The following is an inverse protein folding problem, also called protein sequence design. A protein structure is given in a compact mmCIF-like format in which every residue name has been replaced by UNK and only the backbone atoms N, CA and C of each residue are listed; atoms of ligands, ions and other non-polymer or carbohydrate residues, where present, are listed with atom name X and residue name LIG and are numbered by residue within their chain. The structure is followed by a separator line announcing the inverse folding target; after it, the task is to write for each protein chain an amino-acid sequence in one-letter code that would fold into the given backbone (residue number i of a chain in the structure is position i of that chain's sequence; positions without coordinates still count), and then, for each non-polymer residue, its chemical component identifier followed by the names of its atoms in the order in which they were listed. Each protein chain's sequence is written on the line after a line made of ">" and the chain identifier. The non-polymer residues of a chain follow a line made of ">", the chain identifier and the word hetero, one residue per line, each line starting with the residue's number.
data_IF_290874087174
#
_entry.id   IF_290874087174
#
_cell.length_a   1.000
_cell.length_b   1.000
_cell.length_c   1.000
_cell.angle_alpha   90.00
_cell.angle_beta   90.00
_cell.angle_gamma   90.00
#
_symmetry.space_group_name_H-M   'P 1'
#
loop_
_entity.id
_entity.type
_entity.pdbx_description
1 polymer ?
#
# COMPACT_ATOMS: atom_id res chain seq x y z
N UNK A 1 -52.65 -19.17 -9.50
CA UNK A 1 -52.10 -17.77 -8.38
C UNK A 1 -50.88 -18.55 -7.33
N UNK A 2 -50.89 -19.31 -6.89
CA UNK A 2 -49.84 -20.16 -6.48
C UNK A 2 -48.51 -19.71 -6.88
N UNK A 3 -47.58 -19.42 -8.36
CA UNK A 3 -46.43 -19.08 -8.84
C UNK A 3 -46.36 -18.01 -8.80
N UNK A 4 -46.90 -17.19 -8.36
CA UNK A 4 -47.06 -15.77 -8.17
C UNK A 4 -46.17 -15.86 -6.84
N UNK A 5 -47.17 -16.02 -5.80
CA UNK A 5 -46.65 -16.35 -4.70
C UNK A 5 -45.60 -16.28 -4.34
N UNK A 6 -45.04 -17.60 -4.73
CA UNK A 6 -43.93 -18.25 -5.15
C UNK A 6 -42.83 -17.66 -5.16
N UNK A 7 -42.43 -16.40 -5.86
CA UNK A 7 -41.75 -15.70 -6.79
C UNK A 7 -41.58 -14.69 -5.96
N UNK A 8 -42.63 -14.32 -5.16
CA UNK A 8 -42.82 -13.12 -4.30
C UNK A 8 -42.35 -13.21 -2.69
N UNK A 9 -42.30 -14.98 -2.29
CA UNK A 9 -41.65 -15.13 -1.37
C UNK A 9 -40.35 -15.47 -1.77
N UNK A 10 -39.92 -15.45 -2.83
CA UNK A 10 -38.18 -15.77 -2.98
C UNK A 10 -37.57 -14.61 -3.47
N UNK A 11 -37.87 -13.57 -3.50
CA UNK A 11 -37.60 -12.12 -4.08
C UNK A 11 -37.11 -11.56 -2.15
N UNK A 12 -38.07 -11.94 -1.30
CA UNK A 12 -38.08 -11.23 -0.34
C UNK A 12 -37.11 -12.06 0.67
N UNK A 13 -36.81 -13.36 0.25
CA UNK A 13 -35.83 -14.15 1.20
C UNK A 13 -34.44 -14.00 0.67
N UNK A 14 -34.09 -13.05 -0.85
CA UNK A 14 -32.86 -12.79 -1.18
C UNK A 14 -32.85 -11.28 -0.47
N UNK A 15 -33.88 -10.16 0.17
CA UNK A 15 -33.02 -9.01 0.58
C UNK A 15 -32.71 -9.23 1.95
N UNK A 16 -32.91 -10.57 2.55
CA UNK A 16 -33.05 -11.09 4.69
C UNK A 16 -31.58 -10.85 4.04
N UNK A 17 -30.43 -11.21 3.45
CA UNK A 17 -29.00 -11.24 3.64
C UNK A 17 -28.09 -10.20 3.84
N UNK A 18 -28.59 -9.54 4.65
CA UNK A 18 -27.77 -8.85 5.08
C UNK A 18 -28.18 -8.14 6.92
N UNK A 19 -26.46 -8.02 7.23
CA UNK A 19 -26.48 -7.56 8.50
C UNK A 19 -26.82 -8.22 9.87
N UNK A 20 -27.03 -9.45 10.52
CA UNK A 20 -27.35 -10.31 12.03
C UNK A 20 -26.57 -9.31 12.63
N UNK A 21 -27.03 -8.38 13.32
CA UNK A 21 -26.39 -7.64 14.69
C UNK A 21 -26.54 -6.60 14.64
N UNK A 22 -26.41 -5.77 13.40
CA UNK A 22 -26.54 -4.37 12.88
C UNK A 22 -28.03 -4.03 12.85
N UNK A 23 -28.00 -2.80 13.51
CA UNK A 23 -29.10 -2.13 13.72
C UNK A 23 -29.43 -0.72 12.37
N UNK A 24 -28.31 -0.35 12.14
CA UNK A 24 -28.00 0.66 10.53
C UNK A 24 -26.91 0.94 10.68
N UNK A 25 -26.76 1.12 9.68
CA UNK A 25 -25.11 1.60 8.78
C UNK A 25 -24.82 2.73 8.12
N UNK A 26 -24.58 3.86 8.15
CA UNK A 26 -24.66 4.67 7.65
C UNK A 26 -23.57 5.46 6.89
N UNK A 27 -23.31 5.67 5.74
CA UNK A 27 -21.76 6.54 5.05
C UNK A 27 -22.06 7.71 4.67
N UNK A 28 -20.55 8.38 4.78
CA UNK A 28 -20.59 9.68 4.07
C UNK A 28 -21.56 10.67 4.06
N UNK A 29 -22.26 11.11 2.90
CA UNK A 29 -23.31 12.03 3.29
C UNK A 29 -24.44 11.85 3.98
N UNK A 30 -24.71 10.62 4.08
CA UNK A 30 -26.00 9.80 4.65
C UNK A 30 -25.81 9.83 6.33
N UNK A 31 -24.72 9.88 6.46
CA UNK A 31 -24.33 10.33 8.30
C UNK A 31 -25.32 11.41 8.81
N UNK A 32 -26.03 11.48 9.58
CA UNK A 32 -26.24 12.45 10.34
C UNK A 32 -24.90 13.62 10.40
N UNK A 33 -25.15 15.20 10.23
CA UNK A 33 -24.48 16.19 10.57
C UNK A 33 -23.97 16.67 11.85
N UNK A 34 -24.65 16.14 13.10
CA UNK A 34 -24.42 16.31 14.33
C UNK A 34 -23.03 15.27 14.80
N UNK A 35 -22.94 14.15 13.72
CA UNK A 35 -22.29 12.96 14.41
C UNK A 35 -21.03 13.08 13.59
N UNK A 36 -21.04 13.54 12.30
CA UNK A 36 -20.02 13.96 11.61
C UNK A 36 -18.96 15.31 11.86
N UNK A 37 -19.80 16.59 13.30
CA UNK A 37 -18.87 17.46 13.54
C UNK A 37 -18.75 16.62 14.78
N UNK A 38 -19.09 16.06 15.84
CA UNK A 38 -18.10 15.54 16.56
C UNK A 38 -17.48 14.91 16.47
N UNK A 39 -17.49 13.68 15.51
CA UNK A 39 -16.14 13.05 15.01
C UNK A 39 -15.21 14.09 14.56
N UNK A 40 -15.49 14.82 13.38
CA UNK A 40 -14.21 15.58 12.73
C UNK A 40 -13.36 16.29 13.98
N UNK A 41 -14.51 16.76 14.84
CA UNK A 41 -13.35 17.63 16.37
C UNK A 41 -12.09 16.61 16.73
N UNK A 42 -12.81 15.19 16.38
CA UNK A 42 -11.61 14.46 17.28
C UNK A 42 -10.56 13.75 16.20
N UNK A 43 -11.23 13.65 14.74
CA UNK A 43 -10.22 13.64 13.75
C UNK A 43 -8.99 14.65 13.65
N UNK A 44 -9.47 16.19 13.55
CA UNK A 44 -9.10 17.81 13.84
C UNK A 44 -7.61 17.50 14.82
N UNK A 45 -8.03 17.14 16.24
CA UNK A 45 -7.19 16.67 16.79
C UNK A 45 -6.04 15.32 16.85
N UNK A 46 -6.99 14.40 16.52
CA UNK A 46 -5.62 13.37 16.37
C UNK A 46 -4.91 13.23 15.32
N UNK A 47 -4.89 13.95 14.16
CA UNK A 47 -4.32 14.33 12.90
C UNK A 47 -3.31 15.19 13.28
N UNK A 48 -3.81 16.20 13.73
CA UNK A 48 -2.64 17.24 14.78
C UNK A 48 -1.78 16.48 15.48
N UNK A 49 -2.13 15.95 16.38
CA UNK A 49 -1.10 15.31 16.95
C UNK A 49 -0.27 14.26 16.74
N UNK A 50 -0.63 13.80 15.48
CA UNK A 50 0.10 12.54 14.63
C UNK A 50 1.28 13.22 14.10
N UNK A 51 0.88 14.85 13.47
CA UNK A 51 1.65 15.52 12.40
C UNK A 51 2.73 16.18 13.43
N UNK A 52 1.97 16.67 14.44
CA UNK A 52 3.25 17.37 15.83
C UNK A 52 3.89 16.62 16.58
N UNK A 53 4.00 15.17 16.15
CA UNK A 53 4.78 14.29 16.70
C UNK A 53 4.29 14.01 18.18
N UNK A 54 2.39 15.13 19.07
CA UNK A 54 2.28 14.60 20.58
C UNK A 54 1.33 13.69 20.31
N UNK A 55 2.58 12.82 21.12
CA UNK A 55 2.07 10.78 21.53
C UNK A 55 1.32 11.21 22.25
N UNK A 56 0.90 12.07 22.93
CA UNK A 56 0.32 12.16 24.48
C UNK A 56 -1.40 12.41 24.15
N UNK A 57 -0.56 13.82 22.98
CA UNK A 57 -2.19 13.78 22.44
C UNK A 57 -3.01 12.94 21.96
N UNK A 58 -2.16 11.85 20.81
CA UNK A 58 -2.81 10.53 20.56
C UNK A 58 -3.39 9.79 21.69
N UNK A 59 -2.54 9.63 22.45
CA UNK A 59 -2.91 8.80 23.36
C UNK A 59 -4.35 9.03 24.64
N UNK A 60 -4.51 10.40 24.31
CA UNK A 60 -5.66 11.02 25.02
C UNK A 60 -7.03 10.74 24.71
N UNK A 61 -7.13 10.27 23.02
CA UNK A 61 -8.23 10.43 22.08
C UNK A 61 -8.56 8.65 22.31
N UNK A 62 -7.61 7.52 22.84
CA UNK A 62 -7.85 6.34 22.71
C UNK A 62 -8.43 5.56 24.11
N UNK A 63 -9.09 4.70 23.95
CA UNK A 63 -10.06 3.78 24.65
C UNK A 63 -9.02 3.22 25.91
N UNK A 64 -9.57 2.81 26.90
CA UNK A 64 -8.57 2.21 27.50
C UNK A 64 -8.16 0.82 27.29
N UNK A 65 -9.01 -0.03 26.39
CA UNK A 65 -8.86 -1.01 25.88
C UNK A 65 -7.93 -1.03 25.01
N UNK A 66 -8.01 -0.28 24.43
CA UNK A 66 -6.38 0.05 23.15
C UNK A 66 -5.26 0.44 24.16
N UNK A 67 -5.24 1.17 24.99
CA UNK A 67 -4.01 1.56 25.56
C UNK A 67 -3.60 0.44 26.40
N UNK A 68 -4.37 -0.69 26.94
CA UNK A 68 -4.00 -1.84 27.43
C UNK A 68 -3.44 -2.99 26.90
N UNK A 69 -3.26 -2.94 25.14
CA UNK A 69 -3.11 -3.70 24.35
C UNK A 69 -1.40 -2.95 24.01
N UNK A 70 -0.72 -2.00 24.63
CA UNK A 70 0.38 -1.62 24.72
C UNK A 70 1.21 -0.53 23.51
N UNK A 71 1.34 0.37 23.84
CA UNK A 71 1.81 1.62 23.15
C UNK A 71 3.29 1.89 22.37
N UNK A 72 3.92 0.60 23.14
CA UNK A 72 5.26 1.46 22.53
C UNK A 72 5.89 1.16 20.70
N UNK A 73 4.83 0.60 20.27
CA UNK A 73 5.30 0.87 18.95
C UNK A 73 4.41 1.86 18.39
N UNK A 74 3.59 2.46 18.96
CA UNK A 74 2.78 3.19 18.18
C UNK A 74 3.64 4.23 18.40
N UNK A 75 4.06 4.53 19.27
CA UNK A 75 4.98 5.87 19.46
C UNK A 75 6.06 5.87 18.54
N UNK A 76 6.60 4.99 18.07
CA UNK A 76 7.77 4.77 17.09
C UNK A 76 6.82 5.14 16.33
N UNK A 77 5.82 4.56 15.84
CA UNK A 77 5.18 4.87 14.50
C UNK A 77 4.92 6.28 13.90
N UNK A 78 4.31 6.99 15.36
CA UNK A 78 3.84 8.22 15.25
C UNK A 78 4.99 9.23 14.83
N UNK A 79 6.08 8.70 15.87
CA UNK A 79 7.69 9.39 15.31
C UNK A 79 8.00 9.30 13.79
N UNK A 80 7.58 8.08 13.18
CA UNK A 80 7.96 7.64 11.62
C UNK A 80 7.07 8.47 10.54
N UNK A 81 5.82 8.32 11.03
CA UNK A 81 4.30 9.43 10.31
C UNK A 81 5.42 10.92 10.31
N UNK A 82 5.22 11.79 11.94
CA UNK A 82 5.24 13.10 11.89
C UNK A 82 6.51 13.31 11.05
N UNK A 83 7.66 12.74 10.83
CA UNK A 83 8.88 12.44 9.76
C UNK A 83 8.68 12.46 8.46
N UNK A 84 8.19 11.64 7.93
CA UNK A 84 7.82 11.01 6.25
C UNK A 84 6.42 11.78 6.00
N UNK A 85 5.57 12.34 6.55
CA UNK A 85 4.07 12.20 6.28
C UNK A 85 4.02 14.22 6.65
N UNK A 86 4.62 14.83 6.45
CA UNK A 86 4.17 16.87 6.74
C UNK A 86 3.38 17.23 5.77
N UNK A 87 2.38 17.28 6.62
CA UNK A 87 0.73 17.57 6.02
C UNK A 87 0.01 18.62 6.71
N UNK A 88 -0.42 19.87 6.25
CA UNK A 88 -1.42 20.94 7.14
C UNK A 88 -2.77 20.63 7.22
N UNK A 89 -3.30 19.27 6.59
CA UNK A 89 -4.84 19.25 6.19
C UNK A 89 -4.85 17.70 5.80
N UNK A 90 -5.96 16.96 5.91
CA UNK A 90 -6.35 15.93 5.18
C UNK A 90 -7.48 15.76 4.85
N UNK A 91 -8.01 14.92 3.91
CA UNK A 91 -9.14 14.36 3.10
C UNK A 91 -9.83 13.50 4.11
N UNK A 92 -11.32 13.30 3.74
CA UNK A 92 -11.74 12.01 4.24
C UNK A 92 -11.57 11.21 3.10
N UNK A 93 -11.15 10.22 3.04
CA UNK A 93 -11.31 8.95 1.70
C UNK A 93 -13.00 8.85 1.97
N UNK A 94 -13.41 7.96 3.09
CA UNK A 94 -14.60 7.54 3.16
C UNK A 94 -14.97 7.66 5.05
N UNK A 95 -16.08 7.67 5.32
CA UNK A 95 -16.52 7.87 6.97
C UNK A 95 -17.80 6.57 7.10
N UNK A 96 -18.05 5.84 7.97
CA UNK A 96 -19.07 5.36 8.20
C UNK A 96 -19.52 5.25 9.91
N UNK A 97 -21.06 5.42 10.01
CA UNK A 97 -21.22 5.68 11.25
C UNK A 97 -22.37 4.55 11.44
N UNK A 98 -22.05 3.45 12.72
CA UNK A 98 -22.83 2.18 12.74
C UNK A 98 -23.42 2.17 13.89
N UNK A 99 -24.61 2.07 14.05
CA UNK A 99 -25.62 1.27 15.32
C UNK A 99 -25.66 0.20 15.35
N UNK A 100 -24.85 -0.73 16.76
CA UNK A 100 -24.90 -2.10 16.72
C UNK A 100 -26.34 -2.35 17.88
N UNK A 101 -27.01 -3.17 17.42
CA UNK A 101 -27.95 -4.17 18.23
C UNK A 101 -27.14 -4.71 19.50
N UNK A 102 -26.15 -5.47 19.45
CA UNK A 102 -25.19 -5.52 20.86
C UNK A 102 -23.40 -5.76 20.57
N UNK A 103 -22.56 -5.28 21.23
CA UNK A 103 -21.67 -5.41 21.12
C UNK A 103 -20.71 -6.80 20.74
N UNK A 104 -19.35 -7.18 20.76
CA UNK A 104 -18.73 -8.43 20.19
C UNK A 104 -19.29 -8.70 18.88
N UNK A 105 -19.81 -8.21 18.34
CA UNK A 105 -20.16 -9.16 16.88
C UNK A 105 -19.19 -8.47 15.68
N UNK A 106 -18.97 -9.24 15.07
CA UNK A 106 -18.07 -8.21 13.52
C UNK A 106 -19.09 -7.63 12.49
N UNK A 107 -18.37 -6.49 12.58
CA UNK A 107 -19.02 -5.41 11.58
C UNK A 107 -18.51 -5.17 9.87
N UNK A 108 -19.08 -5.19 9.14
CA UNK A 108 -18.22 -5.71 7.68
C UNK A 108 -18.71 -4.65 6.90
N UNK A 109 -18.26 -3.32 6.47
CA UNK A 109 -18.09 -2.45 5.88
C UNK A 109 -17.65 -2.19 4.47
N UNK A 110 -18.77 -2.33 3.49
CA UNK A 110 -18.28 -2.36 1.80
C UNK A 110 -18.23 -0.72 1.82
N UNK A 111 -17.06 0.05 0.55
CA UNK A 111 -17.09 1.09 0.14
C UNK A 111 -17.86 1.04 -1.26
N UNK A 112 -18.62 -0.50 -1.82
CA UNK A 112 -18.95 -0.22 -2.88
C UNK A 112 -19.09 -1.80 -3.32
N UNK A 113 -19.65 -2.08 -4.36
CA UNK A 113 -20.14 -3.45 -4.87
C UNK A 113 -19.11 -4.33 -5.42
N UNK A 114 -18.71 -3.56 -6.52
CA UNK A 114 -17.60 -4.25 -6.82
C UNK A 114 -16.42 -3.15 -8.56
N UNK A 115 -16.62 -1.84 -7.58
CA UNK A 115 -15.39 -0.88 -8.08
C UNK A 115 -14.14 -1.22 -8.14
N UNK A 116 -13.54 -0.77 -8.85
CA UNK A 116 -11.71 -1.26 -9.14
C UNK A 116 -10.80 -0.88 -7.83
N UNK A 117 -11.45 0.38 -7.26
CA UNK A 117 -10.90 0.81 -5.96
C UNK A 117 -11.74 0.74 -4.58
N UNK A 118 -12.49 -0.74 -4.78
CA UNK A 118 -13.82 -0.95 -3.74
C UNK A 118 -12.58 -1.78 -2.91
N UNK A 119 -13.40 -1.77 -1.76
CA UNK A 119 -12.51 -2.65 -0.31
C UNK A 119 -14.02 -2.52 0.93
N UNK A 120 -13.33 -3.46 1.51
CA UNK A 120 -13.91 -3.79 2.81
C UNK A 120 -13.41 -3.45 3.97
N UNK A 121 -14.38 -2.87 5.17
CA UNK A 121 -13.42 -2.93 6.62
C UNK A 121 -14.27 -3.65 6.96
N UNK A 122 -13.64 -4.54 8.11
CA UNK A 122 -13.57 -5.39 8.70
C UNK A 122 -13.13 -5.11 10.58
N UNK A 123 -13.71 -5.33 11.19
CA UNK A 123 -13.75 -4.97 12.80
C UNK A 123 -14.65 -5.74 14.00
N UNK A 124 -14.76 -6.06 15.26
CA UNK A 124 -15.13 -6.07 16.13
C UNK A 124 -15.58 -5.23 16.71
N UNK A 125 -17.58 -4.87 17.03
CA UNK A 125 -17.82 -3.92 17.67
C UNK A 125 -17.43 -3.99 19.04
N UNK A 126 -17.00 -2.87 19.51
CA UNK A 126 -16.77 -3.06 21.13
C UNK A 126 -17.69 -2.02 21.56
N UNK A 127 -18.66 -1.20 20.70
CA UNK A 127 -19.71 -0.19 21.51
C UNK A 127 -21.02 -0.67 20.29
N UNK A 128 -21.98 -0.07 20.89
CA UNK A 128 -22.81 -0.14 20.31
C UNK A 128 -23.21 0.92 19.54
N UNK A 129 -22.63 1.94 19.59
CA UNK A 129 -22.66 3.44 18.81
C UNK A 129 -20.81 3.11 18.17
N UNK A 130 -20.70 3.12 16.95
CA UNK A 130 -19.48 2.91 16.84
C UNK A 130 -19.18 3.94 15.05
N UNK A 131 -17.52 4.79 14.77
CA UNK A 131 -17.54 5.48 13.82
C UNK A 131 -16.11 5.01 13.14
N UNK A 132 -16.24 5.14 11.81
CA UNK A 132 -14.88 4.77 11.43
C UNK A 132 -14.60 5.71 10.19
N UNK A 133 -13.48 6.88 10.73
CA UNK A 133 -12.76 7.56 9.58
C UNK A 133 -11.73 7.16 8.90
N UNK A 134 -11.47 7.57 7.92
CA UNK A 134 -10.01 6.86 6.85
C UNK A 134 -10.06 8.02 6.43
N UNK A 135 -8.61 9.23 7.49
CA UNK A 135 -8.40 9.93 6.87
C UNK A 135 -7.21 9.88 5.77
N UNK A 136 -7.14 10.61 4.82
CA UNK A 136 -5.20 10.75 3.80
C UNK A 136 -4.81 12.40 4.44
N UNK A 137 -3.46 12.32 4.79
CA UNK A 137 -2.76 13.74 4.40
C UNK A 137 -2.87 14.09 2.89
N UNK A 138 -3.11 15.54 2.94
CA UNK A 138 -2.88 16.09 1.71
C UNK A 138 -1.30 17.01 1.59
N UNK A 139 -1.44 17.30 0.04
CA UNK A 139 -0.22 17.64 -0.69
C UNK A 139 1.25 16.75 -0.66
N UNK A 140 1.40 15.54 -0.72
CA UNK A 140 2.09 14.21 -0.91
C UNK A 140 1.98 13.54 -2.39
N UNK A 141 2.62 13.02 -2.95
CA UNK A 141 2.65 12.47 -3.74
C UNK A 141 1.80 10.57 -3.34
N UNK A 142 2.78 10.58 -2.28
CA UNK A 142 2.67 8.96 -1.29
C UNK A 142 1.33 9.09 -0.40
N UNK A 143 0.44 8.59 -0.24
CA UNK A 143 -0.66 8.87 0.62
C UNK A 143 -0.36 7.66 1.54
N UNK A 144 -0.38 7.95 2.86
CA UNK A 144 -0.75 7.42 4.54
C UNK A 144 -2.19 7.24 4.32
N UNK A 145 -2.70 5.95 4.58
CA UNK A 145 -4.05 6.15 5.33
C UNK A 145 -3.98 6.06 6.95
N UNK A 146 -4.62 7.18 7.33
CA UNK A 146 -5.02 6.97 9.10
C UNK A 146 -6.64 6.28 9.11
N UNK A 147 -6.66 4.81 9.38
CA UNK A 147 -7.94 4.60 10.26
C UNK A 147 -8.14 4.54 11.46
N UNK A 148 -8.97 5.46 11.72
CA UNK A 148 -9.51 5.47 13.25
C UNK A 148 -10.88 4.72 13.46
N UNK A 149 -11.12 3.93 14.08
CA UNK A 149 -12.29 3.06 14.46
C UNK A 149 -12.85 3.96 15.71
N UNK A 150 -13.77 4.80 16.06
CA UNK A 150 -13.95 5.14 17.37
C UNK A 150 -15.26 4.30 18.01
N UNK A 151 -14.96 4.18 19.30
CA UNK A 151 -16.46 3.76 19.95
C UNK A 151 -17.19 4.62 21.15
N UNK A 152 -18.29 4.43 21.09
CA UNK A 152 -18.77 5.35 22.33
C UNK A 152 -19.19 5.38 23.65
N UNK A 153 -18.31 5.44 24.33
CA UNK A 153 -18.15 5.26 26.08
C UNK A 153 -19.49 5.94 26.91
N UNK A 154 -20.79 6.12 26.95
CA UNK A 154 -21.31 6.91 27.81
C UNK A 154 -21.52 8.18 26.52
N UNK A 155 -21.33 9.66 26.89
CA UNK A 155 -21.58 10.11 26.48
C UNK A 155 -20.47 11.07 25.33
N UNK A 156 -19.25 10.26 25.57
CA UNK A 156 -17.50 10.11 24.78
C UNK A 156 -17.26 9.37 24.20
N UNK A 157 -16.47 9.81 22.67
CA UNK A 157 -16.23 9.17 21.56
C UNK A 157 -14.82 8.73 21.82
N UNK A 158 -14.14 7.76 22.10
CA UNK A 158 -13.00 7.15 21.80
C UNK A 158 -12.49 6.12 20.63
N UNK A 159 -10.96 6.37 20.54
CA UNK A 159 -10.44 5.24 19.59
C UNK A 159 -10.13 3.71 20.33
N UNK A 160 -10.80 3.15 19.34
CA UNK A 160 -10.91 1.58 20.01
C UNK A 160 -9.89 0.87 18.24
N UNK A 161 -9.46 1.51 17.61
CA UNK A 161 -8.42 0.87 16.61
C UNK A 161 -8.22 2.39 15.61
N UNK A 162 -7.03 1.86 16.09
CA UNK A 162 -5.81 2.73 15.39
C UNK A 162 -4.81 2.11 13.90
N UNK A 163 -5.02 2.62 12.73
CA UNK A 163 -3.89 1.80 12.00
C UNK A 163 -3.26 2.84 11.18
N UNK A 164 -2.24 3.08 10.65
CA UNK A 164 -1.45 3.35 9.63
C UNK A 164 -1.02 2.83 8.52
N UNK A 165 -0.64 3.43 7.12
CA UNK A 165 -0.05 2.28 6.00
C UNK A 165 -0.19 2.81 4.88
N UNK A 166 0.87 2.70 3.63
CA UNK A 166 0.60 3.23 2.56
C UNK A 166 -0.32 2.82 1.71
N UNK A 167 -1.06 3.95 1.30
CA UNK A 167 -2.87 4.32 0.75
C UNK A 167 -2.32 3.93 -0.67
N UNK A 168 -1.06 4.79 -1.02
CA UNK A 168 -1.39 4.71 -2.64
C UNK A 168 0.25 5.28 -2.37
N UNK A 169 1.08 5.02 -3.71
CA UNK A 169 2.55 5.54 -4.06
C UNK A 169 2.38 6.29 -5.24
N UNK A 170 3.19 7.67 -5.79
CA UNK A 170 2.53 8.20 -6.61
C UNK A 170 1.13 8.45 -7.08
N UNK A 171 0.64 9.06 -6.08
CA UNK A 171 -1.31 8.66 -6.32
C UNK A 171 -1.58 6.98 -7.15
N UNK A 172 -1.20 6.36 -6.89
CA UNK A 172 -1.72 5.10 -7.68
C UNK A 172 -2.02 4.16 -6.50
N UNK A 173 -3.04 3.35 -6.38
CA UNK A 173 -3.53 2.30 -5.07
C UNK A 173 -3.31 0.73 -5.50
N UNK A 174 -3.51 0.17 -4.67
CA UNK A 174 -2.81 -1.49 -4.92
C UNK A 174 -3.45 -1.63 -6.29
N UNK A 175 -5.01 -1.69 -6.70
CA UNK A 175 -5.46 -1.88 -8.03
C UNK A 175 -4.77 -1.31 -8.77
N UNK A 176 -4.33 -0.06 -8.74
CA UNK A 176 -3.89 0.75 -10.39
C UNK A 176 -2.83 -0.10 -10.31
N UNK A 177 -1.62 -0.33 -9.86
CA UNK A 177 -0.51 -1.42 -9.83
C UNK A 177 -0.58 -2.37 -10.43
N UNK A 178 -1.84 -3.02 -9.68
CA UNK A 178 -2.49 -4.64 -10.40
C UNK A 178 -2.51 -4.31 -11.63
N UNK A 179 -3.11 -3.47 -12.03
CA UNK A 179 -3.76 -2.95 -13.69
C UNK A 179 -2.16 -2.97 -14.31
N UNK A 180 -1.72 -2.11 -13.92
CA UNK A 180 -0.26 -2.02 -14.96
C UNK A 180 1.01 -3.64 -14.40
N UNK A 181 0.45 -3.97 -13.33
CA UNK A 181 1.43 -5.41 -13.54
C UNK A 181 0.81 -6.50 -14.59
N UNK A 182 -0.52 -6.07 -14.37
CA UNK A 182 -1.36 -7.25 -15.69
C UNK A 182 -1.04 -6.84 -16.76
N UNK A 183 -0.99 -5.19 -17.46
CA UNK A 183 -0.58 -4.96 -18.69
C UNK A 183 0.45 -5.18 -19.14
N UNK A 184 1.91 -5.06 -18.31
CA UNK A 184 2.94 -5.42 -18.96
C UNK A 184 3.14 -7.16 -18.31
N UNK A 185 2.42 -8.18 -17.86
CA UNK A 185 2.69 -9.62 -17.91
C UNK A 185 1.95 -9.61 -19.81
N UNK A 186 1.37 -9.42 -19.68
CA UNK A 186 0.19 -9.69 -21.06
C UNK A 186 1.38 -9.01 -22.14
N UNK A 187 2.18 -8.26 -21.96
CA UNK A 187 3.17 -7.30 -23.31
C UNK A 187 4.23 -8.24 -23.00
N UNK A 188 4.30 -9.65 -21.87
CA UNK A 188 5.62 -10.45 -21.50
C UNK A 188 6.74 -9.85 -21.05
N UNK A 189 6.75 -8.41 -20.20
CA UNK A 189 7.55 -7.10 -19.51
C UNK A 189 7.76 -8.27 -17.98
N UNK A 190 8.24 -9.26 -18.11
CA UNK A 190 7.92 -10.26 -16.55
C UNK A 190 8.88 -9.26 -15.63
N UNK A 191 9.87 -8.56 -15.69
CA UNK A 191 10.46 -7.51 -14.64
C UNK A 191 9.68 -6.30 -14.33
N UNK A 192 9.01 -5.96 -15.32
CA UNK A 192 7.68 -4.87 -15.09
C UNK A 192 6.70 -5.36 -14.25
N UNK A 193 6.26 -6.41 -14.89
CA UNK A 193 5.41 -6.91 -14.05
C UNK A 193 5.23 -7.05 -12.75
N UNK A 194 6.79 -7.68 -12.20
CA UNK A 194 7.23 -8.24 -10.96
C UNK A 194 7.32 -6.49 -10.23
N UNK A 195 8.06 -5.53 -10.71
CA UNK A 195 7.37 -4.33 -10.02
C UNK A 195 6.38 -3.50 -9.79
N UNK A 196 5.81 -3.73 -10.53
CA UNK A 196 4.32 -3.41 -10.77
C UNK A 196 3.69 -4.01 -9.72
N UNK A 197 3.20 -5.50 -9.72
CA UNK A 197 2.92 -6.42 -8.59
C UNK A 197 3.26 -5.86 -7.20
N UNK A 198 4.76 -6.00 -7.42
CA UNK A 198 5.69 -5.49 -5.60
C UNK A 198 5.01 -4.58 -5.24
N UNK A 199 5.27 -3.20 -5.71
CA UNK A 199 4.13 -2.16 -5.75
C UNK A 199 2.77 -2.08 -4.97
N UNK A 200 1.97 -2.80 -5.66
CA UNK A 200 0.78 -3.43 -5.77
C UNK A 200 0.57 -4.31 -4.07
N UNK A 201 1.32 -4.72 -3.77
CA UNK A 201 1.64 -5.86 -2.69
C UNK A 201 1.83 -4.58 -1.89
N UNK A 202 2.85 -3.44 -1.27
CA UNK A 202 3.47 -2.36 -0.18
C UNK A 202 1.69 -1.30 -0.12
N UNK A 203 1.18 -1.36 -1.01
CA UNK A 203 -0.08 -0.57 -0.60
C UNK A 203 -1.41 -1.48 -0.60
N UNK A 204 -1.15 -2.86 -0.37
CA UNK A 204 -2.49 -3.65 -0.63
C UNK A 204 -3.19 -3.52 0.87
N UNK A 205 -3.08 -3.37 1.80
CA UNK A 205 -2.77 -3.46 3.79
C UNK A 205 -2.98 -2.29 4.40
N UNK A 206 -3.18 -1.24 3.66
CA UNK A 206 -2.91 -0.33 4.41
C UNK A 206 -3.75 0.27 5.76
N UNK A 207 -4.37 -0.77 6.28
CA UNK A 207 -5.00 -1.05 8.29
C UNK A 207 -4.81 -2.17 8.37
N UNK A 208 -3.90 -2.52 7.93
CA UNK A 208 -3.44 -4.51 8.22
C UNK A 208 -5.17 -4.80 8.08
N UNK A 209 -5.16 -6.00 8.45
CA UNK A 209 -6.74 -6.85 8.39
C UNK A 209 -8.02 -6.37 8.79
N UNK A 210 -7.90 -4.70 9.21
CA UNK A 210 -9.08 -4.01 8.98
C UNK A 210 -9.65 -3.77 7.79
N UNK A 211 -8.78 -3.69 7.11
CA UNK A 211 -8.79 -2.66 5.40
C UNK A 211 -9.01 -3.65 4.26
N UNK A 212 -9.53 -4.28 3.37
CA UNK A 212 -9.36 -5.28 2.31
C UNK A 212 -9.74 -4.97 1.04
N UNK A 213 -8.94 -4.92 -0.06
CA UNK A 213 -9.48 -4.57 -1.60
C UNK A 213 -10.28 -5.55 -1.74
N UNK A 214 -11.29 -5.67 -2.46
CA UNK A 214 -12.13 -6.53 -3.15
C UNK A 214 -11.14 -7.55 -4.05
N UNK A 215 -10.25 -6.88 -4.67
CA UNK A 215 -9.43 -7.50 -5.80
C UNK A 215 -8.25 -8.47 -4.88
N UNK A 216 -8.14 -8.23 -3.86
CA UNK A 216 -6.76 -9.04 -3.48
C UNK A 216 -6.68 -10.00 -3.75
N UNK A 217 -7.29 -10.98 -3.84
CA UNK A 217 -7.26 -12.75 -4.09
C UNK A 217 -6.47 -12.29 -5.57
N UNK A 218 -7.35 -11.00 -6.51
CA UNK A 218 -6.27 -11.50 -7.22
C UNK A 218 -5.22 -10.67 -7.78
N UNK A 219 -5.15 -9.50 -6.88
CA UNK A 219 -3.67 -9.33 -6.49
C UNK A 219 -2.65 -10.32 -6.65
N UNK A 220 -2.87 -11.54 -5.11
CA UNK A 220 -2.39 -12.45 -4.70
C UNK A 220 -1.57 -13.32 -5.90
N UNK A 221 -2.80 -13.91 -6.47
CA UNK A 221 -2.68 -14.45 -7.31
C UNK A 221 -1.94 -14.41 -8.65
N UNK A 222 -2.42 -13.38 -9.29
CA UNK A 222 -1.26 -12.65 -10.40
C UNK A 222 0.50 -12.94 -9.57
N UNK A 223 0.74 -12.19 -8.28
CA UNK A 223 1.90 -12.00 -7.81
C UNK A 223 2.58 -13.40 -7.67
N UNK A 224 1.95 -14.17 -7.22
CA UNK A 224 2.44 -15.69 -7.15
C UNK A 224 2.68 -16.57 -8.39
N UNK A 225 1.72 -16.25 -9.48
CA UNK A 225 2.23 -16.46 -11.14
C UNK A 225 3.37 -15.83 -11.28
N UNK A 226 3.46 -14.54 -11.50
CA UNK A 226 4.42 -13.83 -11.88
C UNK A 226 5.70 -14.49 -11.23
N UNK A 227 5.92 -14.46 -9.95
CA UNK A 227 6.82 -14.72 -9.44
C UNK A 227 7.02 -15.64 -9.60
N UNK A 228 6.56 -16.76 -9.70
CA UNK A 228 6.87 -17.95 -10.11
C UNK A 228 7.61 -18.21 -11.74
N UNK A 229 7.25 -17.53 -12.30
CA UNK A 229 7.53 -17.26 -14.02
C UNK A 229 9.05 -16.66 -14.05
N UNK A 230 8.80 -15.88 -13.53
CA UNK A 230 10.04 -15.08 -13.30
C UNK A 230 11.47 -15.54 -12.57
N UNK A 231 11.03 -16.75 -11.24
CA UNK A 231 11.99 -17.10 -10.55
C UNK A 231 12.93 -18.54 -11.71
N UNK A 232 11.55 -18.97 -12.41
CA UNK A 232 11.88 -20.05 -13.22
C UNK A 232 12.75 -19.63 -14.88
N UNK A 233 12.48 -18.28 -14.83
CA UNK A 233 13.21 -17.71 -16.13
C UNK A 233 14.43 -17.17 -15.58
N UNK A 234 14.30 -16.65 -14.78
CA UNK A 234 16.16 -15.87 -14.42
C UNK A 234 16.49 -16.41 -13.38
N UNK A 235 17.66 -16.99 -12.71
CA UNK A 235 18.18 -17.42 -12.18
C UNK A 235 19.14 -16.22 -11.51
N UNK A 236 18.98 -15.57 -10.12
CA UNK A 236 20.08 -14.85 -10.01
C UNK A 236 20.86 -14.96 -8.63
N UNK A 237 22.06 -14.75 -8.48
CA UNK A 237 22.83 -13.36 -9.58
C UNK A 237 22.98 -14.44 -11.00
N UNK A 238 22.46 -13.36 -11.63
CA UNK A 238 22.34 -13.63 -13.48
C UNK A 238 24.09 -13.42 -14.28
N UNK A 239 24.79 -14.21 -14.30
CA UNK A 239 25.92 -13.62 -15.48
C UNK A 239 25.12 -12.85 -17.05
N UNK A 240 26.02 -12.05 -17.20
CA UNK A 240 26.18 -11.43 -17.96
C UNK A 240 27.35 -11.99 -19.14
N UNK A 241 27.16 -12.94 -19.71
CA UNK A 241 28.35 -13.79 -20.58
C UNK A 241 28.95 -12.71 -21.89
N UNK A 242 27.99 -11.75 -22.06
CA UNK A 242 28.09 -11.18 -23.74
C UNK A 242 29.44 -9.67 -23.05
N UNK A 243 29.06 -9.38 -21.63
CA UNK A 243 30.20 -8.25 -21.26
C UNK A 243 31.47 -9.06 -21.01
N UNK A 244 32.02 -8.70 -21.35
CA UNK A 244 33.52 -8.98 -21.25
C UNK A 244 34.08 -9.21 -19.77
N UNK A 245 33.88 -8.26 -18.76
CA UNK A 245 33.83 -8.32 -17.43
C UNK A 245 32.99 -9.35 -16.53
N UNK A 246 32.60 -9.75 -17.54
CA UNK A 246 31.01 -10.78 -16.45
C UNK A 246 30.73 -10.42 -15.34
N UNK A 247 29.98 -9.07 -15.52
CA UNK A 247 29.50 -8.60 -14.46
C UNK A 247 28.04 -9.09 -13.93
N UNK A 248 27.70 -9.69 -13.09
CA UNK A 248 26.48 -10.39 -12.40
C UNK A 248 25.06 -9.42 -11.59
N UNK A 249 24.07 -9.65 -12.35
CA UNK A 249 23.22 -8.58 -12.32
C UNK A 249 22.22 -9.41 -10.95
N UNK A 250 22.14 -8.92 -9.34
CA UNK A 250 21.69 -9.94 -8.67
C UNK A 250 20.14 -9.27 -7.95
N UNK A 251 19.86 -8.18 -8.13
CA UNK A 251 18.63 -7.94 -8.36
C UNK A 251 17.93 -6.37 -9.31
N UNK A 252 16.95 -6.74 -9.29
CA UNK A 252 16.32 -5.57 -9.99
C UNK A 252 14.54 -5.24 -9.26
N UNK A 253 14.75 -4.46 -9.02
CA UNK A 253 13.36 -3.62 -8.10
C UNK A 253 13.54 -2.28 -8.51
N UNK A 254 11.78 -1.98 -8.13
CA UNK A 254 11.43 -0.24 -8.46
C UNK A 254 12.15 0.23 -7.20
N UNK A 255 12.45 1.80 -7.94
CA UNK A 255 13.24 2.38 -7.12
C UNK A 255 12.25 3.93 -7.21
N UNK A 256 11.93 4.32 -5.72
CA UNK A 256 11.62 5.86 -6.03
C UNK A 256 12.60 6.83 -5.76
N UNK A 257 11.94 7.89 -6.64
CA UNK A 257 13.19 9.56 -7.24
C UNK A 257 12.04 10.51 -7.60
N UNK A 258 12.15 11.67 -7.32
CA UNK A 258 11.80 13.24 -7.19
C UNK A 258 10.69 13.18 -8.78
N UNK A 259 10.52 12.10 -9.85
CA UNK A 259 9.83 12.39 -11.43
C UNK A 259 9.52 11.20 -11.30
N UNK A 260 9.15 9.93 -10.45
CA UNK A 260 8.62 8.52 -10.19
C UNK A 260 9.44 7.77 -9.40
N UNK A 261 8.64 6.44 -10.51
CA UNK A 261 9.34 5.01 -9.81
C UNK A 261 9.42 4.43 -11.08
N UNK A 262 11.16 4.11 -11.21
CA UNK A 262 12.24 3.52 -12.14
C UNK A 262 12.58 1.64 -11.92
N UNK A 263 12.91 1.45 -12.56
CA UNK A 263 13.58 0.20 -12.32
C UNK A 263 14.90 0.36 -12.26
N UNK A 264 15.79 -0.48 -11.15
CA UNK A 264 16.75 -0.25 -10.52
C UNK A 264 17.87 -1.56 -10.77
N UNK A 265 18.48 -1.66 -11.56
CA UNK A 265 19.34 -2.70 -11.77
C UNK A 265 20.61 -2.53 -10.80
N UNK A 266 20.69 -3.52 -9.84
CA UNK A 266 22.21 -3.52 -9.33
C UNK A 266 22.67 -4.77 -9.80
N UNK A 267 23.83 -4.79 -9.99
CA UNK A 267 25.05 -5.39 -10.37
C UNK A 267 26.24 -5.65 -9.82
N UNK A 268 27.09 -6.52 -9.76
CA UNK A 268 28.65 -6.85 -9.18
C UNK A 268 29.36 -6.70 -10.18
N UNK A 269 30.72 -6.16 -10.20
CA UNK A 269 31.79 -5.66 -10.69
C UNK A 269 32.80 -6.42 -10.31
N UNK A 270 33.82 -6.54 -11.07
CA UNK A 270 35.07 -6.67 -10.64
C UNK A 270 36.42 -5.66 -10.63
N UNK A 271 35.59 -4.38 -11.34
CA UNK A 271 35.98 -2.83 -11.47
C UNK A 271 36.31 -2.33 -10.39
N UNK A 272 37.49 -1.88 -9.97
CA UNK A 272 37.28 -0.93 -8.82
C UNK A 272 36.44 0.08 -8.69
N UNK A 273 34.86 0.66 -8.00
CA UNK A 273 34.56 1.35 -8.35
C UNK A 273 35.03 2.97 -7.90
N UNK A 274 36.19 3.01 -7.90
CA UNK A 274 36.94 4.58 -7.88
C UNK A 274 37.30 4.37 -9.35
N UNK A 275 37.71 3.36 -9.92
CA UNK A 275 37.72 3.56 -11.82
C UNK A 275 36.23 3.88 -12.33
N UNK A 276 35.49 4.93 -12.56
CA UNK A 276 34.70 5.39 -13.16
C UNK A 276 34.63 5.49 -14.52
N UNK A 277 35.54 5.30 -15.09
CA UNK A 277 35.90 5.44 -16.98
C UNK A 277 35.44 3.60 -17.29
N UNK A 278 36.39 3.11 -16.56
CA UNK A 278 36.30 1.53 -16.98
C UNK A 278 34.99 1.58 -16.40
N UNK A 279 33.94 1.63 -15.20
CA UNK A 279 32.46 1.14 -15.23
C UNK A 279 31.73 1.90 -16.36
N UNK A 280 31.86 3.28 -16.64
CA UNK A 280 31.01 3.85 -17.18
C UNK A 280 31.27 3.03 -18.79
N UNK A 281 32.35 2.77 -19.37
CA UNK A 281 32.30 1.48 -20.20
C UNK A 281 31.85 -0.04 -20.30
N UNK A 282 31.91 -0.34 -18.88
CA UNK A 282 31.19 -1.54 -18.91
C UNK A 282 29.96 -1.28 -18.57
N UNK A 283 29.47 -0.19 -17.87
CA UNK A 283 27.66 0.27 -17.76
C UNK A 283 26.98 0.16 -19.10
N UNK A 284 27.66 1.05 -19.75
CA UNK A 284 27.24 1.02 -21.49
C UNK A 284 26.78 -0.39 -22.26
N UNK A 285 27.99 -1.72 -22.07
CA UNK A 285 27.64 -2.60 -22.07
C UNK A 285 26.48 -4.00 -21.41
N UNK A 286 26.30 -3.19 -20.23
CA UNK A 286 25.22 -3.86 -19.49
C UNK A 286 23.79 -3.61 -19.54
N UNK A 287 24.22 -2.32 -20.13
CA UNK A 287 22.83 -1.53 -20.43
C UNK A 287 22.00 -2.10 -21.79
N UNK A 288 22.69 -2.07 -22.93
CA UNK A 288 22.31 -3.06 -23.90
C UNK A 288 21.72 -4.67 -23.72
N UNK A 289 22.79 -4.85 -22.94
CA UNK A 289 22.37 -6.50 -22.59
C UNK A 289 20.84 -6.67 -21.81
N UNK A 290 21.10 -5.86 -20.92
CA UNK A 290 19.88 -5.80 -19.77
C UNK A 290 18.68 -5.81 -20.25
N UNK A 291 18.55 -4.49 -21.80
CA UNK A 291 17.76 -4.24 -22.60
C UNK A 291 17.50 -5.54 -23.26
N UNK A 292 17.93 -6.60 -23.93
CA UNK A 292 18.14 -7.60 -24.48
C UNK A 292 17.16 -8.64 -23.44
N UNK A 293 17.75 -8.96 -22.31
CA UNK A 293 17.62 -10.19 -21.53
C UNK A 293 16.55 -9.78 -20.88
N UNK A 294 15.69 -8.16 -20.36
CA UNK A 294 14.68 -8.02 -19.44
C UNK A 294 13.77 -6.94 -20.49
N UNK A 295 12.78 -8.04 -21.48
CA UNK A 295 11.77 -7.01 -22.56
C UNK A 295 11.45 -6.22 -21.41
N UNK A 296 10.93 -4.86 -22.45
CA UNK A 296 10.20 -3.95 -21.19
C UNK A 296 10.94 -2.89 -20.58
N UNK A 297 12.32 -3.61 -19.86
CA UNK A 297 12.64 -3.06 -19.25
C UNK A 297 12.91 -0.90 -19.25
N UNK A 298 12.93 -0.95 -20.87
CA UNK A 298 13.71 0.12 -21.35
C UNK A 298 12.00 0.89 -22.30
N UNK A 299 11.50 0.59 -21.92
CA UNK A 299 9.87 1.06 -22.69
C UNK A 299 9.33 1.92 -21.71
N UNK A 300 8.68 2.98 -22.15
CA UNK A 300 7.58 3.71 -22.06
C UNK A 300 7.86 4.62 -20.64
N UNK A 301 9.63 4.36 -20.63
CA UNK A 301 10.26 5.10 -19.22
C UNK A 301 11.22 6.44 -19.60
N UNK A 302 11.32 6.96 -18.52
CA UNK A 302 12.24 8.03 -18.60
C UNK A 302 13.58 7.53 -18.17
N UNK A 303 13.83 6.78 -17.63
CA UNK A 303 15.18 6.37 -17.34
C UNK A 303 15.16 4.68 -17.06
N UNK A 304 16.22 3.83 -16.48
CA UNK A 304 16.66 3.21 -15.84
C UNK A 304 17.61 3.71 -15.28
N UNK A 305 17.98 2.86 -14.02
CA UNK A 305 19.08 3.11 -12.64
C UNK A 305 19.45 1.87 -12.53
N UNK A 306 20.68 2.08 -12.88
CA UNK A 306 21.91 1.06 -12.47
C UNK A 306 23.09 1.37 -11.49
N UNK A 307 23.64 0.31 -10.66
CA UNK A 307 24.46 0.64 -9.58
C UNK A 307 25.24 -1.10 -9.79
N UNK A 308 26.84 -0.19 -9.96
CA UNK A 308 27.30 -1.38 -9.80
C UNK A 308 28.57 -1.48 -8.20
N UNK A 309 28.53 -2.62 -7.70
CA UNK A 309 29.09 -3.12 -6.68
C UNK A 309 30.16 -4.09 -6.84
N UNK A 310 31.15 -3.69 -5.79
CA UNK A 310 32.49 -5.14 -5.94
C UNK A 310 31.64 -6.14 -4.85
N UNK A 311 30.87 -6.06 -3.62
CA UNK A 311 30.32 -7.01 -2.91
C UNK A 311 28.90 -7.49 -2.85
N UNK A 312 28.71 -8.02 -2.77
CA UNK A 312 26.86 -8.44 -2.48
C UNK A 312 26.55 -7.33 -1.36
N UNK A 313 25.47 -6.84 -0.91
CA UNK A 313 24.92 -6.21 0.15
C UNK A 313 25.00 -7.53 1.21
N UNK A 314 24.80 -7.60 2.51
CA UNK A 314 25.05 -8.68 2.87
C UNK A 314 23.61 -8.04 3.86
N UNK A 315 22.34 -9.26 3.80
CA UNK A 315 21.01 -8.67 5.12
C UNK A 315 21.37 -8.86 6.37
N UNK A 316 22.62 -9.24 6.87
CA UNK A 316 23.00 -9.10 8.42
C UNK A 316 23.57 -8.19 8.79
N UNK A 317 24.31 -7.14 7.63
CA UNK A 317 24.93 -6.11 8.30
C UNK A 317 24.38 -4.94 8.06
N UNK A 318 24.58 -4.09 9.19
CA UNK A 318 24.42 -2.95 9.37
C UNK A 318 25.65 -1.46 8.38
N UNK A 319 26.15 -2.37 7.56
CA UNK A 319 27.41 -1.81 6.92
C UNK A 319 26.52 -1.76 5.58
N UNK A 320 26.30 -0.39 4.87
CA UNK A 320 26.37 0.19 4.08
C UNK A 320 27.77 -0.22 3.13
N UNK A 321 26.68 -1.21 1.86
CA UNK A 321 27.90 -1.24 1.07
C UNK A 321 28.52 -0.24 -0.48
N UNK A 322 29.81 0.41 -0.31
CA UNK A 322 29.71 1.17 -1.45
C UNK A 322 29.31 0.71 -2.95
N UNK A 323 28.97 1.32 -3.46
CA UNK A 323 28.88 1.15 -5.03
C UNK A 323 28.98 2.72 -5.52
N UNK A 324 28.65 2.46 -7.30
CA UNK A 324 28.52 3.42 -8.50
C UNK A 324 27.09 3.55 -8.72
N UNK A 325 26.82 4.85 -9.27
CA UNK A 325 25.64 4.41 -9.64
C UNK A 325 25.70 5.29 -11.30
N UNK A 326 24.65 4.70 -11.95
CA UNK A 326 24.27 5.90 -13.36
C UNK A 326 22.75 5.84 -13.19
N UNK A 327 22.78 6.52 -14.34
CA UNK A 327 21.13 6.84 -14.90
C UNK A 327 21.10 7.28 -16.47
N UNK A 328 20.25 5.91 -16.84
CA UNK A 328 20.24 5.45 -17.83
C UNK A 328 19.13 6.60 -18.39
N UNK A 329 19.31 7.85 -19.40
CA UNK A 329 17.94 8.88 -19.44
C UNK A 329 17.63 8.01 -21.30
N UNK A 330 16.32 7.56 -20.95
CA UNK A 330 15.76 6.80 -22.78
C UNK A 330 15.14 8.13 -23.19
N UNK A 331 15.41 8.27 -24.21
CA UNK A 331 14.79 9.26 -25.02
C UNK A 331 13.46 8.61 -25.67
N UNK A 332 12.60 9.29 -25.04
CA UNK A 332 10.73 9.15 -25.76
C UNK A 332 11.08 8.96 -27.07
N UNK A 333 11.05 7.27 -27.80
CA UNK A 333 10.70 7.11 -29.01
C UNK A 333 9.44 6.87 -29.44
#
# INVERSE_FOLDING_TARGET
>A
MTQKILLLILTVLTLQSCNLGTSGTWRNDNIEKDKKEQIKILNDKLFKAIISNDVAGVKALMSDKLLEKGTSELNKFIGQVSTSFKSDSYRILDEYYVHNSTTGIGNTLPSGISGENDYVIRYQALNNEMYVSLLLPQGLDDELLITAIYGKYNNQWKINILQFGQYSLYKKTAPDYYKLAKESYDKSYLIDAVNYIGLSKQCLRPANDFFQYQKEKDINELYDKVMKEVNSKYAFPLTLHNVETKPKIFRIYPQEMSEGIFPAVLYLTNINLKDTTALKIENEKVKIEVGKLFLGIDKEKKAVLYRAFNELPNSSNTKVVKHYGFIDLLQNK
#
